data_IF_323809711855
#
_entry.id   IF_323809711855
#
_cell.length_a   1.000
_cell.length_b   1.000
_cell.length_c   1.000
_cell.angle_alpha   90.00
_cell.angle_beta   90.00
_cell.angle_gamma   90.00
#
_symmetry.space_group_name_H-M   'P 1'
#
loop_
_entity.id
_entity.type
_entity.pdbx_description
1 polymer ?
#
# COMPACT_ATOMS: atom_id res chain seq x y z
N UNK A 1 -67.47 -6.24 22.34
CA UNK A 1 -67.97 -7.49 22.33
C UNK A 1 -66.88 -8.47 21.46
N UNK A 2 -66.84 -9.39 21.98
CA UNK A 2 -65.77 -10.65 20.86
C UNK A 2 -64.25 -10.23 20.72
N UNK A 3 -63.39 -11.16 21.23
CA UNK A 3 -63.34 -12.37 21.58
C UNK A 3 -63.12 -13.58 20.43
N UNK A 4 -61.85 -13.81 19.38
CA UNK A 4 -61.40 -15.30 19.41
C UNK A 4 -60.06 -14.72 18.71
N UNK A 5 -58.86 -15.47 18.82
CA UNK A 5 -58.09 -16.95 19.10
C UNK A 5 -57.76 -17.31 17.78
N UNK A 6 -56.19 -17.43 16.85
CA UNK A 6 -55.77 -19.11 17.57
C UNK A 6 -54.27 -18.71 17.43
N UNK A 7 -53.97 -19.19 18.32
CA UNK A 7 -52.24 -19.76 18.37
C UNK A 7 -52.04 -21.10 17.62
N UNK A 8 -51.11 -20.59 16.65
CA UNK A 8 -50.90 -22.49 16.49
C UNK A 8 -49.19 -23.01 16.73
N UNK A 9 -49.26 -24.28 17.24
CA UNK A 9 -48.44 -25.07 17.97
C UNK A 9 -46.89 -25.21 17.16
N UNK A 10 -45.95 -24.87 17.97
CA UNK A 10 -44.72 -25.69 16.97
C UNK A 10 -44.33 -26.79 18.25
N UNK A 11 -44.06 -28.16 17.97
CA UNK A 11 -43.96 -28.93 18.32
C UNK A 11 -43.21 -29.95 17.16
N UNK A 12 -42.27 -30.66 17.79
CA UNK A 12 -41.34 -31.29 16.99
C UNK A 12 -39.71 -30.55 17.20
N UNK A 13 -39.32 -31.49 18.24
CA UNK A 13 -38.23 -31.80 18.72
C UNK A 13 -38.15 -33.44 18.37
N UNK A 14 -36.71 -33.82 17.80
CA UNK A 14 -36.27 -35.24 18.01
C UNK A 14 -34.97 -35.16 17.50
N UNK A 15 -34.20 -35.28 17.93
CA UNK A 15 -32.44 -36.21 17.78
C UNK A 15 -32.59 -36.89 16.57
N UNK A 16 -31.22 -37.11 15.82
CA UNK A 16 -30.52 -38.12 15.29
C UNK A 16 -28.94 -37.77 15.47
N UNK A 17 -28.24 -38.40 16.20
CA UNK A 17 -26.80 -38.53 15.78
C UNK A 17 -26.08 -39.17 14.95
N UNK A 18 -25.42 -38.59 14.05
CA UNK A 18 -24.78 -39.59 13.39
C UNK A 18 -23.53 -38.56 13.25
N UNK A 19 -22.25 -38.93 13.84
CA UNK A 19 -20.92 -39.29 13.39
C UNK A 19 -20.46 -40.20 13.99
N UNK A 20 -19.24 -40.82 13.95
CA UNK A 20 -18.68 -41.63 12.57
C UNK A 20 -18.64 -42.93 12.27
N UNK A 21 -18.11 -43.30 10.97
CA UNK A 21 -17.10 -44.56 11.01
C UNK A 21 -16.25 -43.92 9.82
N UNK A 22 -14.64 -43.91 10.58
CA UNK A 22 -13.84 -43.89 9.81
C UNK A 22 -13.16 -45.69 9.56
N UNK A 23 -12.98 -45.97 8.13
CA UNK A 23 -12.17 -46.99 8.05
C UNK A 23 -10.41 -46.86 8.29
N UNK A 24 -10.36 -48.16 9.08
CA UNK A 24 -8.52 -47.93 9.12
C UNK A 24 -8.14 -49.16 8.60
N UNK A 25 -8.06 -48.92 7.43
CA UNK A 25 -6.31 -49.52 6.82
C UNK A 25 -5.92 -49.34 5.99
N UNK A 26 -4.99 -48.80 5.81
CA UNK A 26 -3.49 -50.05 6.21
C UNK A 26 -2.63 -49.80 5.04
N UNK A 27 -1.55 -49.36 4.26
CA UNK A 27 -0.56 -50.42 3.49
C UNK A 27 0.25 -48.78 3.34
N UNK A 28 1.48 -49.61 3.67
CA UNK A 28 3.03 -49.06 2.98
C UNK A 28 3.56 -48.89 1.92
N UNK A 29 3.52 -48.21 0.97
CA UNK A 29 4.72 -48.19 -0.14
C UNK A 29 5.18 -47.23 0.06
N UNK A 30 6.86 -47.27 -0.25
CA UNK A 30 7.90 -47.12 -0.27
C UNK A 30 8.21 -46.34 -1.63
N UNK A 31 8.21 -44.58 -1.89
CA UNK A 31 8.39 -44.30 -3.04
C UNK A 31 9.43 -43.31 -2.49
N UNK A 32 10.20 -44.09 -3.73
CA UNK A 32 12.10 -43.51 -3.36
C UNK A 32 11.77 -41.81 -4.08
N UNK A 33 12.47 -41.40 -3.48
CA UNK A 33 13.01 -40.04 -2.87
C UNK A 33 14.23 -39.67 -4.48
N UNK A 34 13.98 -39.22 -5.44
CA UNK A 34 14.52 -38.85 -6.70
C UNK A 34 14.79 -37.48 -6.65
N UNK A 35 15.87 -37.28 -6.60
CA UNK A 35 16.55 -35.69 -6.08
C UNK A 35 16.35 -35.18 -7.09
N UNK A 36 15.40 -33.95 -7.59
CA UNK A 36 15.37 -32.58 -8.09
C UNK A 36 16.31 -31.52 -7.31
N UNK A 37 17.21 -31.12 -6.84
CA UNK A 37 18.04 -30.02 -7.09
C UNK A 37 17.27 -28.33 -7.80
N UNK A 38 15.88 -28.19 -7.56
CA UNK A 38 15.99 -26.84 -7.69
C UNK A 38 16.76 -25.49 -6.74
N UNK A 39 17.92 -25.01 -7.72
CA UNK A 39 18.06 -24.19 -7.05
C UNK A 39 16.84 -22.98 -6.48
N UNK A 40 16.10 -23.04 -5.55
CA UNK A 40 15.75 -21.76 -5.42
C UNK A 40 16.24 -20.72 -4.00
N UNK A 41 16.88 -19.62 -4.84
CA UNK A 41 17.25 -18.43 -3.61
C UNK A 41 16.55 -18.51 -2.65
N UNK A 42 16.70 -18.46 -1.70
CA UNK A 42 15.81 -17.45 -0.38
C UNK A 42 15.67 -16.53 -0.22
N UNK A 43 14.55 -15.72 -1.03
CA UNK A 43 14.44 -14.47 -1.29
C UNK A 43 13.75 -13.89 0.55
N UNK A 44 14.67 -14.00 1.35
CA UNK A 44 14.31 -13.20 2.85
C UNK A 44 12.82 -12.36 2.38
N UNK A 45 11.57 -12.42 3.26
CA UNK A 45 10.63 -11.81 3.81
C UNK A 45 11.20 -10.95 4.95
N UNK A 46 11.37 -10.00 5.34
CA UNK A 46 12.05 -9.58 5.61
C UNK A 46 10.67 -8.60 6.37
N UNK A 47 10.43 -9.06 7.22
CA UNK A 47 8.53 -8.77 8.33
C UNK A 47 9.80 -7.14 8.73
N UNK A 48 9.14 -5.79 8.21
CA UNK A 48 9.64 -4.96 8.77
C UNK A 48 8.36 -4.28 10.05
N UNK A 49 8.75 -4.46 10.96
CA UNK A 49 8.56 -3.96 12.45
C UNK A 49 8.98 -2.79 12.52
N UNK A 50 8.20 -1.82 12.72
CA UNK A 50 8.62 -0.18 12.32
C UNK A 50 8.85 -0.37 14.06
N UNK A 51 10.19 0.14 14.17
CA UNK A 51 10.88 0.41 15.50
C UNK A 51 10.46 1.74 15.19
N UNK A 52 9.89 2.66 16.40
CA UNK A 52 10.29 4.47 16.44
C UNK A 52 11.75 4.63 16.86
N UNK A 53 12.41 5.56 16.13
CA UNK A 53 13.38 6.04 16.82
C UNK A 53 13.26 7.39 17.36
N UNK A 54 13.69 7.84 18.75
CA UNK A 54 13.40 9.00 19.36
C UNK A 54 14.35 10.34 18.87
N UNK A 55 13.31 10.85 19.33
CA UNK A 55 13.95 12.23 18.82
C UNK A 55 15.32 12.81 19.47
N UNK A 56 16.64 13.40 19.14
CA UNK A 56 17.63 13.48 19.47
C UNK A 56 17.74 15.23 19.51
N UNK A 57 17.42 15.24 20.64
CA UNK A 57 17.61 17.23 20.98
C UNK A 57 19.18 17.27 20.01
N UNK A 58 19.02 18.14 19.12
CA UNK A 58 20.15 19.39 19.08
C UNK A 58 20.62 20.31 19.97
N UNK A 59 21.21 20.15 21.14
CA UNK A 59 21.62 21.61 21.47
C UNK A 59 22.43 22.47 20.68
N UNK A 60 21.96 23.82 20.28
CA UNK A 60 22.33 24.88 19.72
C UNK A 60 23.79 25.10 20.55
N UNK A 61 25.21 25.92 19.53
CA UNK A 61 26.05 26.37 20.51
C UNK A 61 25.79 27.75 20.19
N UNK A 62 26.35 28.85 21.13
CA UNK A 62 25.96 30.19 20.53
C UNK A 62 27.24 30.69 19.56
N UNK A 63 26.87 32.39 19.44
CA UNK A 63 27.51 32.48 18.20
C UNK A 63 29.21 32.90 18.87
N UNK A 64 30.36 33.04 17.93
CA UNK A 64 31.88 32.85 18.14
C UNK A 64 31.99 34.16 16.89
N UNK A 65 31.66 35.56 17.48
CA UNK A 65 32.33 36.56 16.31
C UNK A 65 33.46 36.23 15.98
N UNK A 66 33.86 36.51 14.86
CA UNK A 66 35.44 36.64 14.14
C UNK A 66 35.78 35.50 13.19
N UNK A 67 35.51 35.41 11.93
CA UNK A 67 36.25 35.15 10.21
C UNK A 67 35.68 34.96 9.21
N UNK A 68 35.66 36.58 8.43
CA UNK A 68 35.41 36.27 7.11
C UNK A 68 36.01 35.25 6.35
N UNK A 69 35.84 34.01 6.25
CA UNK A 69 35.87 32.70 5.39
C UNK A 69 35.33 33.31 3.79
N UNK A 70 36.13 33.81 2.56
CA UNK A 70 35.57 33.75 1.61
C UNK A 70 34.53 32.90 1.03
N UNK A 71 33.24 33.15 1.59
CA UNK A 71 32.33 32.05 0.36
C UNK A 71 32.62 31.02 -0.59
N UNK A 72 32.73 29.93 -0.80
CA UNK A 72 32.85 28.97 -2.22
C UNK A 72 31.80 29.32 -2.93
N UNK A 73 32.10 30.25 -4.14
CA UNK A 73 30.97 30.38 -5.07
C UNK A 73 30.09 28.99 -5.21
N UNK A 74 28.57 28.89 -4.87
CA UNK A 74 28.11 27.78 -5.13
C UNK A 74 27.82 26.95 -6.55
N UNK A 75 28.75 25.83 -7.09
CA UNK A 75 28.57 25.08 -7.92
C UNK A 75 27.71 25.77 -8.66
N UNK A 76 27.93 25.79 -10.18
CA UNK A 76 27.23 26.01 -11.37
C UNK A 76 25.62 25.35 -11.54
N UNK A 77 24.26 26.05 -11.39
CA UNK A 77 23.23 25.40 -11.56
C UNK A 77 23.27 24.52 -12.67
N UNK A 78 23.83 22.91 -12.32
CA UNK A 78 23.70 22.25 -13.71
C UNK A 78 22.16 22.02 -13.98
N UNK A 79 21.80 22.87 -14.92
CA UNK A 79 20.59 22.93 -15.55
C UNK A 79 19.57 21.41 -15.50
N UNK A 80 18.72 21.69 -14.40
CA UNK A 80 17.99 20.53 -14.06
C UNK A 80 17.33 20.20 -15.01
N UNK A 81 17.38 18.66 -15.44
CA UNK A 81 16.78 18.04 -16.91
C UNK A 81 15.21 18.61 -17.24
N UNK A 82 15.02 18.42 -18.17
CA UNK A 82 13.62 19.31 -18.36
C UNK A 82 12.80 18.07 -17.55
N UNK A 83 11.24 18.50 -16.93
CA UNK A 83 10.65 17.40 -16.86
C UNK A 83 10.39 16.22 -17.31
N UNK A 84 10.14 16.57 -18.99
CA UNK A 84 9.87 15.53 -19.87
C UNK A 84 10.60 14.55 -19.56
N UNK A 85 11.83 14.79 -19.43
CA UNK A 85 13.18 14.05 -19.26
C UNK A 85 13.26 13.03 -17.90
N UNK A 86 12.70 13.58 -17.09
CA UNK A 86 12.65 13.24 -15.82
C UNK A 86 11.64 11.76 -15.94
N UNK A 87 10.57 11.84 -15.92
CA UNK A 87 9.27 11.09 -15.93
C UNK A 87 9.51 10.05 -17.02
N UNK A 88 10.70 10.12 -18.28
CA UNK A 88 10.81 9.38 -19.27
C UNK A 88 12.01 8.41 -18.80
N UNK A 89 13.04 9.16 -17.63
CA UNK A 89 13.61 8.30 -17.36
C UNK A 89 13.38 7.47 -15.76
N UNK A 90 12.50 7.81 -15.07
CA UNK A 90 11.71 6.83 -14.42
C UNK A 90 11.18 5.36 -14.71
N UNK A 91 10.68 5.97 -16.07
CA UNK A 91 9.76 5.35 -17.01
C UNK A 91 10.57 3.83 -17.74
N UNK A 92 11.74 4.65 -17.98
CA UNK A 92 12.63 3.62 -18.83
C UNK A 92 13.42 2.74 -17.76
N UNK A 93 13.74 2.87 -16.61
CA UNK A 93 14.10 1.93 -15.63
C UNK A 93 13.03 0.79 -15.07
N UNK A 94 12.16 0.17 -15.69
CA UNK A 94 11.44 -0.93 -15.92
C UNK A 94 10.26 -0.79 -16.31
N UNK A 95 10.47 -1.84 -17.37
CA UNK A 95 9.10 -2.83 -18.02
C UNK A 95 8.10 -2.78 -17.02
N UNK A 96 6.76 -1.99 -17.70
CA UNK A 96 5.37 -1.95 -16.67
C UNK A 96 5.43 -3.57 -16.40
N UNK A 97 4.62 -4.56 -15.29
CA UNK A 97 4.41 -5.47 -15.36
C UNK A 97 2.73 -5.58 -14.60
N UNK A 98 2.02 -6.05 -15.09
CA UNK A 98 0.60 -6.49 -14.76
C UNK A 98 0.69 -8.02 -14.27
N UNK A 99 0.11 -8.10 -12.74
CA UNK A 99 -0.88 -9.71 -12.54
C UNK A 99 -2.08 -9.73 -11.70
N UNK A 100 -2.27 -10.20 -11.86
CA UNK A 100 -3.64 -10.52 -11.17
C UNK A 100 -3.40 -11.02 -10.19
N UNK A 101 -4.28 -10.49 -8.96
CA UNK A 101 -4.26 -11.58 -7.30
C UNK A 101 -5.65 -11.67 -6.83
N UNK A 102 -5.57 -12.08 -6.07
CA UNK A 102 -7.24 -12.80 -5.45
C UNK A 102 -7.06 -12.05 -3.80
N UNK A 103 -8.29 -11.82 -3.57
CA UNK A 103 -8.43 -11.78 -1.78
C UNK A 103 -9.97 -11.69 -1.26
N UNK A 104 -9.85 -11.79 0.03
CA UNK A 104 -11.06 -11.55 0.63
C UNK A 104 -11.40 -9.80 1.20
N UNK A 105 -9.63 -9.01 1.34
CA UNK A 105 -9.83 -8.24 1.67
C UNK A 105 -8.93 -7.12 0.79
N UNK A 106 -10.09 -5.73 0.95
CA UNK A 106 -9.46 -5.03 -0.45
C UNK A 106 -7.83 -4.45 -0.07
N UNK A 107 -7.20 -4.53 1.41
CA UNK A 107 -6.27 -3.54 1.76
C UNK A 107 -4.86 -4.62 1.63
N UNK A 108 -5.39 -5.97 1.63
CA UNK A 108 -4.38 -7.08 1.48
C UNK A 108 -4.43 -8.46 0.52
N UNK A 109 -3.70 -8.36 -0.20
CA UNK A 109 -4.31 -9.50 -1.41
C UNK A 109 -2.77 -10.30 -1.49
N UNK A 110 -3.73 -11.63 -0.64
CA UNK A 110 -3.08 -12.77 -0.11
C UNK A 110 -2.59 -14.11 -1.58
N UNK A 111 -3.61 -13.85 -2.63
CA UNK A 111 -3.03 -15.10 -3.65
C UNK A 111 -2.61 -14.29 -4.99
N UNK A 112 -2.04 -14.83 -5.80
CA UNK A 112 -0.94 -14.38 -7.01
C UNK A 112 0.37 -14.67 -6.78
N UNK A 113 1.10 -13.43 -7.62
CA UNK A 113 0.79 -13.30 -8.64
C UNK A 113 0.31 -13.99 -9.99
N UNK A 114 -0.99 -13.99 -10.74
CA UNK A 114 -1.23 -14.79 -11.78
C UNK A 114 -0.91 -14.09 -13.20
N UNK A 115 -0.63 -14.47 -14.00
CA UNK A 115 -0.66 -13.78 -15.33
C UNK A 115 -1.85 -13.79 -16.25
N UNK A 116 -2.64 -14.11 -15.67
CA UNK A 116 -4.28 -13.92 -16.00
C UNK A 116 -5.60 -14.16 -15.20
N UNK A 117 -6.63 -13.54 -15.60
CA UNK A 117 -7.72 -13.19 -14.95
C UNK A 117 -8.57 -14.59 -14.87
N UNK A 118 -8.67 -15.32 -15.64
CA UNK A 118 -8.58 -16.85 -15.31
C UNK A 118 -8.34 -17.69 -14.49
N UNK A 119 -6.93 -17.71 -14.25
CA UNK A 119 -5.94 -18.34 -13.26
C UNK A 119 -6.08 -17.72 -12.20
N UNK A 120 -6.29 -16.54 -11.94
CA UNK A 120 -7.02 -15.71 -10.58
C UNK A 120 -8.19 -16.06 -10.08
N UNK A 121 -9.32 -16.06 -10.74
CA UNK A 121 -10.66 -16.58 -10.44
C UNK A 121 -10.63 -18.10 -10.02
N UNK A 122 -9.55 -18.61 -10.70
CA UNK A 122 -9.04 -20.51 -10.53
C UNK A 122 -8.43 -20.59 -8.96
N UNK A 123 -7.75 -19.67 -8.78
CA UNK A 123 -6.84 -19.51 -7.37
C UNK A 123 -7.85 -18.51 -6.59
N UNK A 124 -8.66 -18.09 -6.91
CA UNK A 124 -9.80 -17.05 -5.95
C UNK A 124 -10.80 -18.76 -5.69
N UNK A 125 -11.14 -19.71 -6.27
CA UNK A 125 -11.45 -20.43 -5.77
C UNK A 125 -11.01 -21.43 -4.82
N UNK A 126 -9.89 -21.81 -5.28
CA UNK A 126 -8.75 -22.80 -4.40
C UNK A 126 -9.20 -22.39 -2.75
N UNK A 127 -8.61 -20.91 -3.23
CA UNK A 127 -8.36 -20.15 -1.41
C UNK A 127 -9.42 -19.71 -0.78
N UNK A 128 -10.70 -19.77 -1.69
CA UNK A 128 -12.27 -19.07 -1.34
C UNK A 128 -11.80 -17.90 -0.62
N UNK A 129 -11.05 -16.72 -1.95
CA UNK A 129 -11.38 -15.70 -1.99
C UNK A 129 -12.14 -15.06 -3.14
N UNK A 130 -12.86 -14.01 -2.03
CA UNK A 130 -14.40 -13.32 -3.26
C UNK A 130 -13.97 -12.16 -3.88
N UNK A 131 -12.83 -12.01 -4.26
CA UNK A 131 -12.17 -10.70 -5.03
C UNK A 131 -10.82 -10.95 -5.84
N UNK A 132 -10.88 -10.44 -6.55
CA UNK A 132 -10.09 -10.56 -7.97
C UNK A 132 -9.29 -8.60 -7.93
N UNK A 133 -8.31 -9.08 -8.21
CA UNK A 133 -8.02 -7.59 -9.19
C UNK A 133 -6.47 -7.69 -10.16
N UNK A 134 -6.19 -6.40 -11.17
CA UNK A 134 -5.31 -6.63 -11.58
C UNK A 134 -4.37 -5.57 -11.15
N UNK A 135 -2.71 -5.48 -11.23
CA UNK A 135 -1.91 -4.74 -10.04
C UNK A 135 -1.25 -4.63 -11.43
N UNK A 136 -0.34 -3.29 -11.10
CA UNK A 136 0.37 -3.14 -12.03
C UNK A 136 1.77 -2.82 -11.45
N UNK A 137 2.87 -3.45 -11.26
CA UNK A 137 4.27 -3.17 -11.13
C UNK A 137 4.69 -2.50 -11.86
N UNK A 138 5.38 -1.17 -11.24
CA UNK A 138 6.00 -0.03 -12.02
C UNK A 138 7.08 0.53 -10.85
N UNK A 139 7.81 1.83 -11.35
CA UNK A 139 8.65 2.68 -10.50
C UNK A 139 7.32 3.60 -9.95
N UNK A 140 7.81 3.89 -8.79
CA UNK A 140 6.54 4.97 -7.63
C UNK A 140 7.32 5.99 -7.92
N UNK A 141 6.77 7.37 -8.30
CA UNK A 141 6.78 8.71 -8.22
C UNK A 141 6.75 8.96 -6.50
N UNK A 142 7.40 9.20 -5.85
CA UNK A 142 7.19 9.53 -4.37
C UNK A 142 6.78 10.74 -4.42
N UNK A 143 6.64 11.62 -5.08
CA UNK A 143 6.13 13.05 -5.14
C UNK A 143 4.49 12.92 -5.78
N UNK A 144 3.46 11.94 -5.86
CA UNK A 144 2.53 11.66 -5.92
C UNK A 144 1.66 11.39 -4.63
N UNK A 145 2.67 11.10 -3.21
CA UNK A 145 1.62 10.95 -2.21
C UNK A 145 2.20 11.99 -0.98
N UNK A 146 3.11 13.19 -1.94
CA UNK A 146 2.69 14.29 -1.19
C UNK A 146 1.35 15.02 -1.67
N UNK A 147 0.43 15.66 0.26
CA UNK A 147 -0.60 16.58 0.02
C UNK A 147 -0.50 17.60 0.72
N UNK A 148 -0.02 18.49 -0.27
CA UNK A 148 -0.15 20.04 0.44
C UNK A 148 -1.27 20.38 1.45
N UNK A 149 -2.47 20.14 1.50
CA UNK A 149 -3.46 20.35 2.79
C UNK A 149 -2.67 19.42 4.16
N UNK A 150 -2.47 18.49 3.92
CA UNK A 150 -2.20 17.34 4.73
C UNK A 150 -0.87 18.27 5.80
N UNK A 151 0.23 18.45 4.91
CA UNK A 151 1.33 19.34 4.87
C UNK A 151 1.05 20.03 5.98
N UNK A 152 0.03 21.36 5.29
CA UNK A 152 -0.02 22.08 6.10
C UNK A 152 -1.16 22.36 7.40
N UNK A 153 -1.91 21.30 7.32
CA UNK A 153 -2.64 20.69 8.42
C UNK A 153 -2.02 20.31 9.66
N UNK A 154 -0.63 19.45 9.52
CA UNK A 154 0.53 19.13 10.25
C UNK A 154 1.01 20.45 10.52
N UNK A 155 1.68 21.04 9.77
CA UNK A 155 2.27 22.68 10.28
C UNK A 155 1.58 23.47 10.99
N UNK A 156 0.08 23.31 10.81
CA UNK A 156 -0.66 24.01 11.93
C UNK A 156 -0.73 23.80 13.24
N UNK A 157 -0.92 22.25 13.26
CA UNK A 157 -0.61 21.36 14.56
C UNK A 157 0.59 21.65 15.74
N UNK A 158 1.58 21.71 14.70
CA UNK A 158 2.91 21.73 15.18
C UNK A 158 3.12 23.50 15.77
N UNK A 159 2.71 24.54 14.79
CA UNK A 159 2.66 26.04 15.20
C UNK A 159 1.07 26.02 16.62
N UNK A 160 0.55 25.18 16.65
CA UNK A 160 -0.64 25.56 17.45
C UNK A 160 -0.18 25.87 19.18
N UNK A 161 1.03 25.79 19.81
CA UNK A 161 2.18 26.54 20.75
C UNK A 161 2.00 27.76 20.42
N UNK A 162 2.40 28.06 19.09
CA UNK A 162 2.54 29.76 19.00
C UNK A 162 1.63 30.34 18.85
N UNK A 163 0.46 30.27 19.00
CA UNK A 163 -1.00 30.90 18.80
C UNK A 163 -1.43 31.63 20.00
N UNK A 164 -1.59 32.64 19.57
CA UNK A 164 -2.24 33.87 19.98
C UNK A 164 -3.23 33.44 21.00
N UNK A 165 -3.94 33.58 22.37
CA UNK A 165 -5.14 33.76 23.56
C UNK A 165 -6.53 33.58 21.96
N UNK A 166 -6.38 34.32 21.01
CA UNK A 166 -7.05 34.39 20.29
C UNK A 166 -7.61 33.63 19.25
N UNK A 167 -6.82 32.80 19.50
CA UNK A 167 -6.93 31.69 18.08
C UNK A 167 -6.76 31.90 17.19
N UNK A 168 -6.20 33.40 16.38
CA UNK A 168 -6.14 33.36 15.42
C UNK A 168 -5.47 32.25 14.19
N UNK A 169 -5.52 32.44 12.59
CA UNK A 169 -5.35 31.05 12.02
C UNK A 169 -3.80 31.52 11.77
N UNK A 170 -2.71 30.98 11.95
CA UNK A 170 -1.20 30.56 11.26
C UNK A 170 -0.99 30.86 10.10
N UNK A 171 -1.20 30.03 9.31
CA UNK A 171 -1.33 29.55 8.46
C UNK A 171 -2.46 30.02 6.57
N UNK A 172 -2.86 31.27 7.39
CA UNK A 172 -4.19 31.17 6.38
C UNK A 172 -3.66 31.79 4.80
N UNK A 173 -3.22 30.99 4.19
CA UNK A 173 -2.84 30.81 2.73
C UNK A 173 -3.85 31.23 1.78
N UNK A 174 -3.63 32.08 0.61
CA UNK A 174 -4.76 31.63 0.26
C UNK A 174 -4.40 30.38 -1.04
N UNK A 175 -5.76 29.95 -1.72
CA UNK A 175 -6.12 28.51 -2.30
C UNK A 175 -4.77 28.21 -3.58
N UNK A 176 -4.78 29.78 -4.11
CA UNK A 176 -3.56 29.53 -4.91
C UNK A 176 -2.29 29.43 -4.97
N UNK A 177 -1.68 29.57 -4.02
CA UNK A 177 -0.25 29.58 -2.92
C UNK A 177 -0.05 28.25 -2.55
N UNK A 178 -1.43 27.66 -1.65
CA UNK A 178 -1.46 26.41 -1.69
C UNK A 178 -1.53 25.33 -2.80
N UNK A 179 -1.91 25.64 -4.08
CA UNK A 179 -1.86 24.80 -5.02
C UNK A 179 -0.51 24.72 -5.52
N UNK A 180 0.19 26.10 -5.86
CA UNK A 180 1.59 26.34 -6.01
C UNK A 180 2.55 25.63 -4.64
N UNK A 181 2.72 25.91 -4.04
CA UNK A 181 3.27 24.81 -3.07
C UNK A 181 3.59 23.32 -3.31
N UNK A 182 2.22 22.76 -3.72
CA UNK A 182 1.88 21.45 -4.19
C UNK A 182 2.90 20.95 -5.65
N UNK A 183 2.90 22.06 -6.50
CA UNK A 183 3.54 22.27 -7.27
C UNK A 183 4.86 21.69 -7.41
N UNK A 184 5.41 22.89 -6.65
CA UNK A 184 6.82 23.24 -6.25
C UNK A 184 7.46 21.82 -5.76
N UNK A 185 6.87 21.84 -5.03
CA UNK A 185 7.38 20.63 -4.02
C UNK A 185 7.27 19.20 -4.34
N UNK A 186 6.27 18.86 -5.20
CA UNK A 186 6.01 17.19 -5.78
C UNK A 186 7.06 17.55 -7.42
N UNK A 187 7.67 18.50 -7.37
CA UNK A 187 8.87 18.60 -8.85
C UNK A 187 10.20 18.60 -7.81
N UNK A 188 10.70 19.07 -6.90
CA UNK A 188 11.38 18.89 -6.27
C UNK A 188 11.91 17.88 -5.91
N UNK A 189 10.57 16.99 -5.50
CA UNK A 189 10.60 15.22 -5.18
C UNK A 189 11.25 15.00 -6.41
N UNK A 190 10.53 15.01 -7.03
CA UNK A 190 10.96 14.11 -8.68
C UNK A 190 11.94 14.41 -9.21
N UNK A 191 12.84 15.68 -8.62
CA UNK A 191 14.19 16.00 -9.54
C UNK A 191 15.28 15.33 -8.56
N UNK A 192 15.09 15.14 -7.29
CA UNK A 192 15.37 14.77 -5.71
C UNK A 192 15.32 13.40 -6.01
N UNK A 193 14.64 12.39 -6.56
CA UNK A 193 14.64 11.17 -7.22
C UNK A 193 15.51 10.56 -8.14
N UNK A 194 15.40 11.70 -9.30
CA UNK A 194 15.89 11.36 -10.16
C UNK A 194 17.96 11.21 -10.22
N UNK A 195 18.18 12.69 -9.65
CA UNK A 195 19.87 12.96 -9.23
C UNK A 195 19.94 11.87 -8.41
N UNK A 196 18.93 10.98 -7.43
CA UNK A 196 19.77 10.08 -6.51
C UNK A 196 19.48 8.71 -7.13
N UNK A 197 18.90 8.36 -8.05
CA UNK A 197 18.55 7.01 -9.30
C UNK A 197 17.91 6.90 -8.26
N UNK A 198 16.43 7.38 -7.09
CA UNK A 198 15.25 6.07 -6.46
C UNK A 198 14.25 5.97 -7.09
N UNK A 199 14.06 4.99 -7.67
CA UNK A 199 12.88 4.21 -8.19
C UNK A 199 12.51 3.08 -7.57
N UNK A 200 11.64 3.45 -6.34
CA UNK A 200 10.88 2.15 -5.52
C UNK A 200 10.09 1.71 -6.33
N UNK A 201 10.44 0.33 -7.27
CA UNK A 201 9.50 -1.01 -7.41
C UNK A 201 8.86 -1.54 -6.59
N UNK A 202 6.95 -1.20 -6.50
CA UNK A 202 6.24 -2.02 -5.47
C UNK A 202 4.90 -2.33 -6.82
N UNK A 203 3.84 -3.23 -6.12
CA UNK A 203 3.10 -3.39 -7.06
C UNK A 203 1.69 -2.48 -6.29
N UNK A 204 1.60 -2.00 -7.46
CA UNK A 204 0.04 -0.58 -7.21
C UNK A 204 -1.33 -1.52 -7.48
N UNK A 205 -2.08 -1.30 -6.66
CA UNK A 205 -3.17 -1.63 -6.84
C UNK A 205 -3.99 -0.13 -7.08
N UNK A 206 -3.85 0.96 -6.31
CA UNK A 206 -4.45 1.91 -6.14
C UNK A 206 -4.67 2.49 -8.05
N UNK A 207 -3.75 1.94 -8.95
CA UNK A 207 -3.60 2.20 -10.33
C UNK A 207 -4.72 1.97 -11.08
N UNK A 208 -5.49 0.44 -10.87
CA UNK A 208 -5.58 -0.77 -11.32
C UNK A 208 -7.09 -0.55 -11.73
N UNK A 209 -7.98 -1.59 -12.64
CA UNK A 209 -9.12 -1.64 -12.99
C UNK A 209 -9.90 -2.05 -11.81
N UNK A 210 -11.18 -1.53 -11.78
CA UNK A 210 -11.86 -1.97 -10.49
C UNK A 210 -11.74 -3.15 -9.84
N UNK A 211 -11.67 -3.88 -8.28
CA UNK A 211 -12.15 -4.65 -7.65
C UNK A 211 -13.09 -5.00 -8.23
N UNK A 212 -13.02 -6.49 -8.81
CA UNK A 212 -14.14 -7.83 -8.94
C UNK A 212 -14.02 -8.54 -8.40
N UNK A 213 -15.62 -9.15 -7.77
CA UNK A 213 -16.21 -10.32 -7.10
C UNK A 213 -15.87 -11.19 -8.35
N UNK A 214 -15.08 -12.09 -7.33
CA UNK A 214 -14.94 -13.39 -8.15
C UNK A 214 -16.27 -14.19 -9.04
N UNK A 215 -16.31 -14.88 -10.19
CA UNK A 215 -17.21 -15.37 -10.42
C UNK A 215 -18.26 -16.56 -9.80
N UNK A 216 -17.11 -17.66 -9.12
CA UNK A 216 -17.63 -18.71 -8.20
C UNK A 216 -19.00 -17.65 -6.72
N UNK A 217 -17.81 -16.46 -6.14
CA UNK A 217 -18.79 -15.84 -5.10
C UNK A 217 -19.95 -15.20 -5.35
N UNK A 218 -20.31 -14.99 -6.75
CA UNK A 218 -21.24 -13.93 -6.87
C UNK A 218 -22.75 -15.08 -6.62
N UNK A 219 -22.97 -16.75 -6.59
CA UNK A 219 -23.67 -17.34 -7.12
C UNK A 219 -23.88 -17.70 -5.32
N UNK A 220 -23.47 -17.92 -4.45
CA UNK A 220 -22.94 -18.23 -3.32
C UNK A 220 -24.19 -17.11 -1.93
N UNK A 221 -24.80 -16.05 -2.60
CA UNK A 221 -25.34 -14.86 -2.02
C UNK A 221 -26.53 -15.49 -1.79
N UNK A 222 -27.36 -16.68 -1.89
CA UNK A 222 -28.56 -16.89 -1.62
C UNK A 222 -29.38 -17.52 -0.21
#
# INVERSE_FOLDING_TARGET
MSLAKHAKLWSGREDSNLRPTVPKTGQNSEFQSDSLQTNFDPVEINSMSYARSANRAFSAPSPHAGDRQDSPTPPHAETAPPADQVGRAIEALTQARTAWYSSNDEEVWHGGPYDTREEAEAGAKAEEHRLIVQATKGPIRVSRFFDHEAFLERAEEDLCELSNEDGDPILDFKAEACEDLGKRVRAAIDEWQVAHGLAPVAWCFDSCEPVEIAAWAKGGAA
#
